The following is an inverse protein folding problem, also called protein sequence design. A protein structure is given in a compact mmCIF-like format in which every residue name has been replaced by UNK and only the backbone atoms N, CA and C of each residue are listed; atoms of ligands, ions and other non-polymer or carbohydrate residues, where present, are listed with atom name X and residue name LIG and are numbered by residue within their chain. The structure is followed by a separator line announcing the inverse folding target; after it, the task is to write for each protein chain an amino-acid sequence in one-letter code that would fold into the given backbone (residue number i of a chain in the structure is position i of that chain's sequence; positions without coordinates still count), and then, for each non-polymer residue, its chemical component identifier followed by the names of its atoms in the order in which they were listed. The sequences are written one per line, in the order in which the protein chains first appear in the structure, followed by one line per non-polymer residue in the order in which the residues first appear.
data_IF_179648719122
#
_entry.id   IF_179648719122
#
_cell.length_a   1.000
_cell.length_b   1.000
_cell.length_c   1.000
_cell.angle_alpha   90.00
_cell.angle_beta   90.00
_cell.angle_gamma   90.00
#
_symmetry.space_group_name_H-M   'P 1'
#
loop_
_entity.id
_entity.type
_entity.pdbx_description
1 polymer ?
#
# COMPACT_ATOMS: atom_id res chain seq x y z
N UNK A 1 -30.33 4.40 10.59
CA UNK A 1 -28.82 3.27 10.36
C UNK A 1 -27.87 3.34 9.36
N UNK A 2 -26.37 3.43 9.82
CA UNK A 2 -25.59 3.80 8.93
C UNK A 2 -24.15 2.60 8.87
N UNK A 3 -23.94 2.36 7.66
CA UNK A 3 -23.10 1.08 7.06
C UNK A 3 -21.86 1.88 6.69
N UNK A 4 -20.53 1.49 7.49
CA UNK A 4 -19.67 1.55 6.58
C UNK A 4 -19.06 0.77 5.66
N UNK A 5 -18.54 0.83 4.87
CA UNK A 5 -18.43 -0.12 3.29
C UNK A 5 -17.00 0.06 3.26
N UNK A 6 -16.25 -0.78 3.77
CA UNK A 6 -14.57 -0.40 3.53
C UNK A 6 -13.83 -1.70 3.34
N UNK A 7 -14.16 -1.99 1.89
CA UNK A 7 -13.78 -3.23 1.19
C UNK A 7 -11.97 -2.76 0.89
N UNK A 8 -11.42 -4.29 0.40
CA UNK A 8 -10.31 -3.99 -0.19
C UNK A 8 -10.13 -4.59 -1.79
N UNK A 9 -9.82 -4.59 -2.95
CA UNK A 9 -9.86 -5.07 -4.05
C UNK A 9 -9.55 -6.43 -4.22
N UNK A 10 -10.73 -6.93 -5.21
CA UNK A 10 -10.81 -8.23 -5.59
C UNK A 10 -9.88 -8.45 -6.88
N UNK A 11 -8.70 -8.86 -6.49
CA UNK A 11 -7.51 -8.96 -7.02
C UNK A 11 -8.03 -10.38 -8.27
N UNK A 12 -7.09 -9.57 -9.69
CA UNK A 12 -7.60 -9.77 -11.40
C UNK A 12 -9.58 -9.84 -11.43
N UNK A 13 -10.39 -9.24 -10.63
CA UNK A 13 -11.65 -8.82 -10.74
C UNK A 13 -12.04 -7.60 -10.69
N UNK A 14 -12.11 -7.05 -9.63
CA UNK A 14 -12.65 -5.66 -9.10
C UNK A 14 -11.73 -4.52 -8.16
N UNK A 15 -11.96 -3.32 -8.76
CA UNK A 15 -11.21 -2.72 -7.75
C UNK A 15 -12.02 -2.14 -6.46
N UNK A 16 -11.70 -1.85 -5.43
CA UNK A 16 -11.59 -1.62 -4.32
C UNK A 16 -13.27 -0.48 -4.39
N UNK A 17 -12.97 0.30 -5.14
CA UNK A 17 -14.58 1.18 -5.32
C UNK A 17 -15.21 0.36 -6.37
N UNK A 18 -15.63 -0.15 -7.14
CA UNK A 18 -16.21 -1.05 -7.74
C UNK A 18 -16.84 -1.75 -6.54
N UNK A 19 -15.97 -2.72 -5.57
CA UNK A 19 -16.75 -3.35 -4.40
C UNK A 19 -17.41 -2.89 -3.62
N UNK A 20 -17.09 -1.22 -3.40
CA UNK A 20 -17.72 -0.99 -2.30
C UNK A 20 -18.65 -0.16 -3.17
N UNK A 21 -19.09 -0.08 -4.26
CA UNK A 21 -20.25 0.36 -4.71
C UNK A 21 -21.47 -0.60 -5.17
N UNK A 22 -20.82 -2.10 -5.04
CA UNK A 22 -21.79 -3.24 -5.31
C UNK A 22 -22.16 -3.56 -3.90
N UNK A 23 -21.12 -3.42 -2.77
CA UNK A 23 -21.80 -3.39 -1.05
C UNK A 23 -23.27 -2.43 -1.31
N UNK A 24 -22.76 -1.54 -1.51
CA UNK A 24 -23.48 -0.36 -1.15
C UNK A 24 -25.24 -0.65 -2.02
N UNK A 25 -25.00 -0.62 -3.38
CA UNK A 25 -26.18 -1.10 -4.03
C UNK A 25 -27.04 -2.25 -3.59
N UNK A 26 -26.74 -3.20 -2.64
CA UNK A 26 -26.92 -4.82 -1.93
C UNK A 26 -27.70 -4.28 -0.87
N UNK A 27 -26.89 -3.38 -0.27
CA UNK A 27 -27.49 -2.81 1.51
C UNK A 27 -29.02 -1.53 1.16
N UNK A 28 -28.22 -0.90 0.07
CA UNK A 28 -29.38 0.31 0.11
C UNK A 28 -30.72 -0.76 -0.88
N UNK A 29 -30.54 -1.54 -1.24
CA UNK A 29 -31.92 -2.53 -2.18
C UNK A 29 -32.41 -2.99 -1.01
N UNK A 30 -32.26 -3.66 -0.09
CA UNK A 30 -32.44 -4.28 1.58
C UNK A 30 -33.03 -3.38 2.28
N UNK A 31 -32.50 -1.88 2.53
CA UNK A 31 -32.91 -1.52 3.66
C UNK A 31 -32.90 0.32 3.04
N UNK A 32 -34.14 0.67 2.37
CA UNK A 32 -34.04 1.96 1.79
C UNK A 32 -33.74 3.21 2.68
N UNK A 33 -33.33 4.05 2.14
CA UNK A 33 -32.61 5.31 2.87
C UNK A 33 -31.78 5.55 3.84
N UNK A 34 -31.02 3.78 4.19
CA UNK A 34 -30.18 3.61 4.85
C UNK A 34 -28.92 4.19 4.43
N UNK A 35 -28.09 5.30 5.35
CA UNK A 35 -26.56 5.97 5.05
C UNK A 35 -25.82 4.87 4.78
N UNK A 36 -24.66 5.06 3.36
CA UNK A 36 -23.43 4.06 3.32
C UNK A 36 -22.49 5.12 3.15
N UNK A 37 -21.65 5.20 3.77
CA UNK A 37 -20.21 5.96 3.60
C UNK A 37 -19.22 4.77 3.26
N UNK A 38 -18.54 4.97 1.98
CA UNK A 38 -18.13 3.99 1.14
C UNK A 38 -16.59 4.47 1.46
N UNK A 39 -15.63 3.59 1.49
CA UNK A 39 -14.38 3.67 2.08
C UNK A 39 -13.41 2.92 1.68
N UNK A 40 -13.13 2.62 0.20
CA UNK A 40 -12.40 2.12 -0.24
C UNK A 40 -10.96 1.94 -0.09
N UNK A 41 -10.43 0.94 0.32
CA UNK A 41 -8.94 1.14 1.12
C UNK A 41 -8.19 0.12 -0.07
N UNK A 42 -6.92 -0.33 0.56
CA UNK A 42 -5.82 -0.52 0.18
C UNK A 42 -4.21 -0.75 1.01
N UNK A 43 -3.62 -1.79 0.75
CA UNK A 43 -2.77 -1.86 1.65
C UNK A 43 -1.15 -1.07 1.40
N UNK A 44 -1.46 -0.31 0.62
CA UNK A 44 -0.06 0.47 0.22
C UNK A 44 0.73 -0.08 -0.88
N UNK A 45 -0.23 -0.95 -1.84
CA UNK A 45 0.33 -1.24 -2.85
C UNK A 45 -0.22 -0.73 -4.37
N UNK A 46 -0.14 -1.15 -5.67
CA UNK A 46 -1.10 -0.44 -6.15
C UNK A 46 -2.73 -0.45 -6.29
N UNK A 47 -2.94 1.27 -6.51
CA UNK A 47 -4.59 1.12 -6.25
C UNK A 47 -4.68 2.19 -5.20
N UNK A 48 -3.75 2.35 -4.34
CA UNK A 48 -3.81 2.90 -3.36
C UNK A 48 -3.95 4.82 -3.42
N UNK A 49 -3.60 5.08 -4.42
CA UNK A 49 -3.94 6.13 -4.69
C UNK A 49 -5.30 6.59 -4.84
N UNK A 50 -5.74 5.49 -6.05
CA UNK A 50 -7.36 5.86 -6.60
C UNK A 50 -8.11 5.75 -5.39
N UNK A 51 -8.21 4.36 -4.44
CA UNK A 51 -8.83 4.34 -3.54
C UNK A 51 -8.92 5.28 -2.49
N UNK A 52 -7.20 6.21 -2.08
CA UNK A 52 -7.77 7.25 -1.33
C UNK A 52 -8.39 8.14 -2.14
N UNK A 53 -7.93 8.73 -3.25
CA UNK A 53 -8.72 9.71 -4.03
C UNK A 53 -10.38 9.48 -4.06
N UNK A 54 -10.78 8.72 -4.23
CA UNK A 54 -12.22 7.96 -4.13
C UNK A 54 -12.78 8.46 -2.77
N UNK A 55 -12.61 8.03 -1.91
CA UNK A 55 -12.59 8.02 -0.46
C UNK A 55 -13.00 9.73 0.14
N UNK A 56 -11.51 10.39 -0.50
CA UNK A 56 -11.30 11.59 0.03
C UNK A 56 -11.76 12.59 -0.80
N UNK A 57 -12.25 12.51 -2.13
CA UNK A 57 -12.82 13.50 -2.93
C UNK A 57 -11.53 14.46 -3.60
N UNK A 58 -10.16 13.44 -3.63
CA UNK A 58 -8.97 14.14 -3.62
C UNK A 58 -8.88 14.67 -5.70
N UNK A 59 -7.56 14.53 -6.09
CA UNK A 59 -7.43 14.47 -7.57
C UNK A 59 -5.88 14.31 -7.39
N UNK A 60 -5.81 13.36 -8.89
CA UNK A 60 -4.18 12.68 -9.41
C UNK A 60 -4.17 13.94 -10.26
N UNK A 61 -2.39 14.09 -9.93
CA UNK A 61 -2.13 15.08 -10.59
C UNK A 61 -0.94 14.33 -11.45
N UNK A 62 -1.12 14.29 -12.57
CA UNK A 62 0.14 13.86 -13.52
C UNK A 62 0.87 14.14 -13.34
N UNK A 63 2.45 13.54 -13.65
CA UNK A 63 3.66 14.20 -14.04
C UNK A 63 4.42 13.30 -14.75
N UNK A 64 5.38 13.57 -15.91
CA UNK A 64 5.99 13.19 -16.42
C UNK A 64 7.28 12.99 -15.63
N UNK A 65 8.02 11.83 -15.55
CA UNK A 65 8.93 11.55 -14.73
C UNK A 65 10.17 10.73 -14.70
N UNK A 66 11.44 11.00 -14.72
CA UNK A 66 12.51 9.75 -14.95
C UNK A 66 12.18 8.29 -14.57
N UNK A 67 11.50 7.44 -15.51
CA UNK A 67 11.19 6.04 -15.68
C UNK A 67 12.26 5.28 -15.10
N UNK A 68 12.27 3.96 -15.02
CA UNK A 68 13.32 3.18 -14.20
C UNK A 68 14.72 2.86 -15.18
N UNK A 69 14.75 2.63 -16.47
CA UNK A 69 15.67 2.88 -17.06
C UNK A 69 16.05 4.01 -18.00
N UNK A 70 15.40 5.51 -17.27
CA UNK A 70 16.07 6.51 -17.82
C UNK A 70 15.25 7.01 -18.33
N UNK A 71 14.47 6.60 -19.58
CA UNK A 71 13.42 7.35 -20.13
C UNK A 71 12.15 7.62 -19.32
N UNK A 72 11.61 9.17 -20.02
CA UNK A 72 10.79 9.39 -19.13
C UNK A 72 8.90 8.37 -19.23
N UNK A 73 8.30 8.19 -18.10
CA UNK A 73 6.73 7.86 -17.93
C UNK A 73 6.35 8.45 -17.69
N UNK A 74 4.89 8.10 -17.77
CA UNK A 74 3.70 8.68 -17.32
C UNK A 74 3.75 8.91 -15.69
N UNK A 75 4.18 9.52 -14.70
CA UNK A 75 3.78 8.90 -13.12
C UNK A 75 2.98 9.93 -12.89
N UNK A 76 2.52 9.96 -11.92
CA UNK A 76 1.83 10.25 -11.05
C UNK A 76 1.70 10.84 -9.89
N UNK A 77 0.83 11.69 -8.82
CA UNK A 77 0.76 11.62 -7.07
C UNK A 77 -1.02 11.79 -6.91
N UNK A 78 -1.62 11.45 -5.60
CA UNK A 78 -2.34 11.97 -5.72
C UNK A 78 -2.14 13.03 -4.60
N UNK A 79 -3.28 13.80 -4.81
CA UNK A 79 -3.52 14.94 -3.28
C UNK A 79 -5.05 14.43 -2.71
N UNK A 80 -5.16 14.43 -1.27
CA UNK A 80 -6.27 13.88 -1.24
C UNK A 80 -6.98 15.50 -0.98
N UNK A 81 -8.36 14.99 -0.38
CA UNK A 81 -9.15 16.15 -0.10
C UNK A 81 -8.83 17.17 0.64
N UNK A 82 -8.74 16.63 1.57
CA UNK A 82 -7.94 17.81 2.80
C UNK A 82 -6.79 18.74 2.34
N UNK A 83 -6.23 18.03 0.97
CA UNK A 83 -5.04 19.18 0.46
C UNK A 83 -4.01 19.60 1.43
N UNK A 84 -3.48 18.86 2.78
CA UNK A 84 -2.32 18.73 3.25
C UNK A 84 -1.52 17.38 2.94
N UNK A 85 -2.27 16.39 2.04
CA UNK A 85 -1.56 15.21 2.47
C UNK A 85 -1.22 14.79 1.16
N UNK A 86 -0.39 14.32 0.40
CA UNK A 86 0.03 13.89 -0.79
C UNK A 86 -0.04 12.58 -0.84
N UNK A 87 -0.20 11.25 -1.82
CA UNK A 87 -0.11 10.00 -1.72
C UNK A 87 0.96 9.74 -2.83
N UNK A 88 2.13 9.29 -2.55
CA UNK A 88 2.54 8.40 -3.53
C UNK A 88 2.79 6.86 -4.02
N UNK A 89 2.49 6.13 -5.18
CA UNK A 89 2.63 4.61 -5.22
C UNK A 89 4.69 4.98 -5.94
N UNK A 90 5.35 4.19 -5.67
CA UNK A 90 6.53 4.45 -5.81
C UNK A 90 6.21 3.62 -7.62
N UNK A 91 5.34 2.58 -7.70
CA UNK A 91 5.23 2.12 -9.52
C UNK A 91 5.04 2.98 -10.35
N UNK A 92 4.38 4.58 -9.61
CA UNK A 92 4.32 5.14 -10.69
C UNK A 92 5.05 6.00 -11.43
N UNK A 93 6.56 5.38 -10.58
CA UNK A 93 8.05 6.36 -11.68
C UNK A 93 8.65 4.86 -11.75
N UNK A 94 9.06 4.35 -11.19
CA UNK A 94 9.63 3.05 -11.24
C UNK A 94 9.24 2.03 -11.27
N UNK A 95 7.78 1.05 -11.65
CA UNK A 95 7.28 0.35 -10.93
C UNK A 95 7.72 -0.87 -12.55
N UNK A 96 7.73 -1.87 -12.38
CA UNK A 96 7.76 -3.15 -13.29
C UNK A 96 7.04 -3.15 -14.67
N UNK A 97 5.76 -2.37 -14.21
CA UNK A 97 4.68 -2.04 -15.45
C UNK A 97 5.43 -1.05 -16.39
N UNK A 98 6.39 -0.45 -16.49
CA UNK A 98 7.09 0.37 -17.48
C UNK A 98 8.31 -0.40 -18.15
N UNK A 99 8.50 -1.59 -17.59
CA UNK A 99 9.89 -2.12 -18.08
C UNK A 99 9.43 -3.84 -19.14
N UNK A 100 9.03 -4.04 -20.00
CA UNK A 100 8.85 -5.06 -20.42
C UNK A 100 9.79 -6.45 -20.36
N UNK A 101 9.13 -7.39 -19.92
CA UNK A 101 9.70 -8.64 -19.23
C UNK A 101 11.26 -8.54 -19.33
N UNK A 102 11.62 -8.74 -21.15
CA UNK A 102 12.73 -8.89 -21.95
C UNK A 102 13.61 -7.81 -21.54
N UNK A 103 13.30 -6.94 -20.89
CA UNK A 103 14.21 -5.96 -20.37
C UNK A 103 14.52 -5.23 -19.44
N UNK A 104 13.70 -6.15 -18.30
CA UNK A 104 14.07 -6.21 -16.89
C UNK A 104 15.73 -6.36 -16.46
N UNK A 105 16.47 -4.89 -15.96
CA UNK A 105 17.78 -4.89 -15.57
C UNK A 105 17.83 -3.99 -14.55
N UNK A 106 17.65 -4.77 -13.19
CA UNK A 106 17.59 -4.25 -11.65
C UNK A 106 19.40 -3.33 -11.55
N UNK A 107 20.51 -4.06 -12.16
CA UNK A 107 21.35 -3.03 -12.06
C UNK A 107 21.44 -1.90 -12.79
N UNK A 108 20.41 -1.27 -13.89
CA UNK A 108 20.46 -0.39 -14.20
C UNK A 108 19.12 0.61 -13.97
N UNK A 109 18.27 -0.50 -13.64
CA UNK A 109 16.53 0.35 -12.94
C UNK A 109 16.86 1.59 -11.67
N UNK A 110 16.24 2.16 -11.98
CA UNK A 110 16.78 4.02 -10.95
C UNK A 110 15.77 4.06 -10.39
N UNK A 111 15.45 4.24 -9.09
CA UNK A 111 14.44 5.29 -7.99
C UNK A 111 14.62 6.64 -8.59
N UNK A 112 14.92 6.99 -9.55
CA UNK A 112 15.51 9.00 -9.57
C UNK A 112 13.87 9.24 -9.79
N UNK A 113 12.58 8.78 -11.01
CA UNK A 113 11.90 9.42 -10.94
C UNK A 113 10.37 9.23 -9.33
N UNK A 114 10.61 8.88 -8.58
CA UNK A 114 10.27 8.59 -7.05
C UNK A 114 10.75 9.91 -6.10
N UNK A 115 11.62 10.41 -6.27
CA UNK A 115 12.48 11.58 -6.09
C UNK A 115 11.87 12.72 -6.94
N UNK A 116 11.73 12.56 -7.70
CA UNK A 116 10.69 13.53 -8.75
C UNK A 116 9.40 13.96 -8.24
N UNK A 117 8.66 12.64 -8.04
CA UNK A 117 7.18 12.36 -7.69
C UNK A 117 6.99 13.44 -6.13
N UNK A 118 8.21 12.69 -5.21
CA UNK A 118 8.11 13.63 -3.94
C UNK A 118 8.42 15.30 -4.21
N UNK A 119 9.19 15.47 -4.80
CA UNK A 119 9.11 17.14 -5.58
C UNK A 119 8.26 18.06 -5.56
N UNK A 120 7.13 17.36 -6.63
CA UNK A 120 5.95 17.50 -7.19
C UNK A 120 5.07 17.21 -5.75
N UNK A 121 4.79 16.94 -5.37
CA UNK A 121 4.32 16.81 -3.86
C UNK A 121 4.73 18.29 -2.85
N UNK A 122 6.06 17.82 -2.79
CA UNK A 122 6.35 19.26 -2.42
C UNK A 122 5.88 20.57 -2.99
N UNK A 123 6.08 20.99 -3.94
CA UNK A 123 5.51 22.06 -4.72
C UNK A 123 4.23 22.05 -4.61
N UNK A 124 2.86 21.63 -3.96
CA UNK A 124 2.13 21.55 -3.22
C UNK A 124 1.79 22.20 -2.13
N UNK A 125 2.80 22.20 -1.35
CA UNK A 125 3.16 21.99 0.20
C UNK A 125 1.99 21.68 0.91
N UNK A 126 1.97 20.43 0.89
CA UNK A 126 1.58 19.56 1.78
C UNK A 126 2.45 19.40 3.23
N UNK A 127 2.07 18.89 4.05
CA UNK A 127 2.09 18.60 5.39
C UNK A 127 2.82 17.32 5.16
N UNK A 128 1.62 16.18 4.84
CA UNK A 128 2.09 14.78 4.66
C UNK A 128 2.53 14.22 3.28
N UNK A 129 3.20 13.83 3.58
CA UNK A 129 3.66 12.25 2.15
C UNK A 129 3.24 11.02 2.53
N UNK A 130 2.28 10.47 2.01
CA UNK A 130 2.10 8.95 2.04
C UNK A 130 3.00 8.56 1.26
N UNK A 131 3.58 7.23 0.96
CA UNK A 131 4.35 6.87 0.04
C UNK A 131 4.72 4.89 0.55
N UNK A 132 3.78 4.76 -0.87
CA UNK A 132 3.06 3.00 -1.00
C UNK A 132 4.81 2.43 -1.53
N UNK A 133 5.34 1.55 -1.27
CA UNK A 133 6.39 0.56 -1.87
C UNK A 133 6.12 -0.57 -2.97
N UNK A 134 4.99 -0.66 -3.07
CA UNK A 134 4.44 -1.81 -3.91
C UNK A 134 5.34 -1.57 -5.39
N UNK A 135 5.57 -3.25 -6.17
CA UNK A 135 5.81 -2.99 -7.68
C UNK A 135 6.73 -2.19 -8.33
N UNK A 136 7.84 -2.09 -7.43
CA UNK A 136 9.08 -1.14 -8.09
C UNK A 136 9.89 -2.58 -8.22
N UNK A 137 10.78 -1.62 -10.29
CA UNK A 137 11.45 -2.42 -10.76
C UNK A 137 12.96 -2.40 -10.73
N UNK A 138 13.30 -1.48 -9.06
CA UNK A 138 13.93 -1.13 -9.31
C UNK A 138 15.06 -2.14 -8.03
N UNK A 139 16.23 -2.22 -7.65
CA UNK A 139 17.29 -2.45 -6.69
C UNK A 139 18.50 -1.19 -6.53
N UNK A 140 18.05 -0.13 -6.36
CA UNK A 140 19.18 0.33 -6.31
C UNK A 140 19.56 1.30 -4.95
N UNK A 141 18.74 0.93 -3.80
CA UNK A 141 18.84 1.10 -2.44
C UNK A 141 17.95 2.66 -1.89
N UNK A 142 17.58 3.17 -3.61
CA UNK A 142 16.83 4.43 -2.63
C UNK A 142 17.88 5.67 -3.36
N UNK A 143 19.13 5.06 -3.94
CA UNK A 143 20.25 6.49 -4.25
C UNK A 143 19.86 7.21 -5.55
N UNK A 144 18.83 6.66 -6.45
CA UNK A 144 18.46 7.46 -7.50
C UNK A 144 17.43 8.43 -6.95
N UNK A 145 16.37 8.17 -5.86
CA UNK A 145 15.66 8.86 -5.32
C UNK A 145 16.17 10.14 -4.48
N UNK A 146 17.42 9.63 -3.54
CA UNK A 146 17.94 10.84 -2.79
C UNK A 146 18.41 11.54 -3.72
N UNK A 147 19.32 11.23 -4.80
CA UNK A 147 20.21 12.41 -5.90
C UNK A 147 19.02 13.67 -6.42
N UNK A 148 17.87 12.84 -6.84
CA UNK A 148 16.88 13.77 -7.42
C UNK A 148 16.29 14.48 -6.24
N UNK A 149 16.03 13.87 -4.67
CA UNK A 149 15.55 15.22 -3.74
C UNK A 149 17.35 16.34 -3.23
N UNK A 150 18.25 15.90 -4.33
CA UNK A 150 19.44 16.97 -3.77
C UNK A 150 20.21 16.18 -3.26
N UNK A 151 20.79 15.32 -2.84
CA UNK A 151 21.80 14.61 -1.92
C UNK A 151 22.32 14.35 -3.56
N UNK A 152 23.88 14.00 -2.72
CA UNK A 152 24.88 13.79 -3.43
C UNK A 152 25.58 13.11 -2.90
N UNK A 153 25.51 11.65 -3.96
CA UNK A 153 25.61 10.21 -3.68
C UNK A 153 27.28 10.30 -4.07
N UNK A 154 28.65 10.29 -3.30
CA UNK A 154 29.16 10.27 -4.36
C UNK A 154 30.98 9.12 -4.76
N UNK A 155 31.51 8.89 -5.05
CA UNK A 155 32.36 7.95 -5.13
C UNK A 155 33.62 8.35 -3.97
N UNK A 156 34.56 7.67 -4.43
CA UNK A 156 35.50 7.91 -3.67
C UNK A 156 36.57 9.43 -4.26
N UNK A 157 36.33 9.69 -5.09
CA UNK A 157 37.07 10.64 -5.57
C UNK A 157 36.16 11.87 -5.95
N UNK A 158 34.94 12.06 -5.32
CA UNK A 158 34.19 13.46 -4.84
C UNK A 158 33.02 13.35 -6.34
N UNK A 159 32.96 12.51 -7.13
CA UNK A 159 32.40 12.45 -7.97
C UNK A 159 31.02 11.72 -7.93
N UNK A 160 29.58 12.28 -8.76
CA UNK A 160 28.45 11.79 -8.07
C UNK A 160 28.68 10.13 -8.97
N UNK A 161 28.08 9.32 -8.22
CA UNK A 161 28.15 7.74 -9.09
C UNK A 161 26.60 7.98 -9.58
N UNK A 162 26.50 7.15 -10.93
CA UNK A 162 25.93 6.64 -11.69
C UNK A 162 24.52 6.05 -10.92
N UNK A 163 23.47 6.48 -11.29
CA UNK A 163 22.48 5.16 -11.24
C UNK A 163 22.41 3.97 -11.23
N UNK A 164 21.25 3.33 -10.65
CA UNK A 164 21.27 2.22 -10.56
C UNK A 164 21.46 1.47 -10.08
N UNK A 165 21.17 -0.48 -9.46
CA UNK A 165 21.87 -1.04 -8.46
C UNK A 165 23.12 -1.56 -8.67
N UNK A 166 23.44 -1.39 -9.69
CA UNK A 166 25.38 -1.85 -10.46
C UNK A 166 26.20 -1.14 -9.86
N UNK A 167 26.03 0.13 -10.25
CA UNK A 167 27.06 1.26 -9.40
C UNK A 167 27.16 1.83 -8.15
N UNK A 168 26.45 1.13 -7.31
CA UNK A 168 26.56 1.28 -5.35
C UNK A 168 27.79 0.80 -5.01
N UNK A 169 28.75 0.02 -5.52
CA UNK A 169 29.86 -0.27 -5.14
C UNK A 169 30.79 0.97 -4.92
N UNK A 170 30.41 2.11 -6.04
CA UNK A 170 31.31 2.68 -5.95
C UNK A 170 31.07 3.91 -4.76
N UNK A 171 29.95 3.72 -4.15
CA UNK A 171 29.18 4.41 -2.99
C UNK A 171 30.34 5.07 -1.79
N UNK A 172 31.32 6.35 -1.61
CA UNK A 172 31.92 6.58 -0.71
C UNK A 172 30.73 7.36 0.39
N UNK A 173 29.99 8.26 -0.48
CA UNK A 173 29.51 9.07 0.86
C UNK A 173 28.12 9.55 0.13
N UNK A 174 27.44 9.75 1.29
CA UNK A 174 25.83 10.49 0.90
C UNK A 174 25.78 11.77 1.76
N UNK A 175 25.67 13.24 1.11
CA UNK A 175 26.04 14.12 1.58
C UNK A 175 24.09 14.81 1.74
N UNK A 176 23.92 15.04 2.86
CA UNK A 176 22.39 15.29 2.67
C UNK A 176 22.29 17.05 2.87
N UNK A 177 23.14 17.88 2.94
CA UNK A 177 23.00 19.32 3.02
C UNK A 177 22.06 19.71 1.91
N UNK A 178 22.40 19.04 0.63
CA UNK A 178 21.91 19.27 -0.77
C UNK A 178 20.28 18.64 -0.73
N UNK A 179 19.68 18.35 0.30
CA UNK A 179 18.48 17.89 0.19
C UNK A 179 17.46 18.88 0.20
N UNK A 180 16.43 18.47 -0.52
CA UNK A 180 15.09 19.69 -0.56
C UNK A 180 15.04 20.38 1.16
N UNK A 181 15.18 21.69 1.38
CA UNK A 181 14.51 22.39 2.67
C UNK A 181 13.75 21.79 3.34
N UNK A 182 12.29 21.87 2.46
CA UNK A 182 11.20 21.57 2.33
C UNK A 182 10.72 20.22 3.28
N UNK A 183 11.58 19.08 3.03
CA UNK A 183 11.37 17.75 3.59
C UNK A 183 11.44 18.09 5.28
N UNK A 184 12.17 19.03 5.64
CA UNK A 184 12.27 19.37 7.23
C UNK A 184 11.08 19.29 7.69
N UNK A 185 9.64 19.51 7.00
CA UNK A 185 8.61 20.42 7.77
C UNK A 185 7.66 19.07 7.19
N UNK A 186 7.74 17.76 6.79
CA UNK A 186 6.53 17.21 5.78
C UNK A 186 6.79 15.64 6.63
N UNK A 187 6.24 14.86 7.42
CA UNK A 187 5.95 14.03 7.77
C UNK A 187 5.52 13.07 6.17
N UNK A 188 6.96 12.32 6.54
CA UNK A 188 6.91 10.99 5.26
C UNK A 188 6.49 9.92 6.29
N UNK A 189 5.36 9.59 5.48
CA UNK A 189 5.01 8.06 5.96
C UNK A 189 4.98 6.71 4.85
N UNK A 190 5.37 5.95 5.25
CA UNK A 190 6.07 4.91 4.61
C UNK A 190 4.72 3.45 4.96
N UNK A 191 3.74 3.38 3.90
CA UNK A 191 3.16 2.37 3.77
C UNK A 191 3.62 0.91 3.19
N UNK A 192 4.37 -0.10 4.04
CA UNK A 192 4.52 -0.94 4.02
C UNK A 192 4.32 -2.35 4.92
N UNK A 193 3.65 -3.13 4.27
CA UNK A 193 3.28 -4.62 5.11
C UNK A 193 5.11 -5.89 4.77
N UNK A 194 5.58 -5.31 4.35
CA UNK A 194 6.85 -6.77 4.30
C UNK A 194 8.01 -5.93 4.83
N UNK A 195 8.33 -6.89 5.84
CA UNK A 195 9.11 -6.78 6.57
C UNK A 195 10.68 -7.78 6.57
N UNK A 196 10.88 -7.69 5.34
CA UNK A 196 11.71 -8.06 4.61
C UNK A 196 13.04 -6.91 5.00
N UNK A 197 14.48 -7.37 5.59
CA UNK A 197 15.58 -6.77 5.70
C UNK A 197 16.24 -6.11 4.53
N UNK A 198 16.80 -5.31 4.53
CA UNK A 198 18.14 -4.72 3.29
C UNK A 198 18.77 -5.79 2.24
N UNK A 199 19.41 -6.54 3.35
CA UNK A 199 20.31 -7.63 3.10
C UNK A 199 20.55 -9.33 3.78
N UNK A 200 20.72 -9.87 2.85
CA UNK A 200 20.73 -11.62 3.58
C UNK A 200 19.69 -12.47 2.78
N UNK A 201 19.25 -13.34 3.24
CA UNK A 201 18.68 -14.89 2.58
C UNK A 201 17.35 -13.92 2.58
N UNK A 202 15.99 -13.15 3.51
CA UNK A 202 15.36 -12.81 3.77
C UNK A 202 15.17 -11.17 2.66
N UNK A 203 16.44 -11.12 2.22
CA UNK A 203 16.71 -9.39 2.08
C UNK A 203 16.32 -8.89 0.95
N UNK A 204 16.03 -7.68 0.21
CA UNK A 204 16.02 -7.18 -0.94
C UNK A 204 16.42 -8.22 -2.21
N UNK A 205 17.67 -8.15 -2.23
CA UNK A 205 18.06 -8.63 -3.22
C UNK A 205 17.44 -9.94 -3.75
N UNK A 206 17.41 -10.80 -2.48
CA UNK A 206 17.53 -12.36 -2.58
C UNK A 206 16.07 -12.96 -2.73
N UNK A 207 14.94 -11.81 -2.44
CA UNK A 207 13.15 -12.27 -2.74
C UNK A 207 12.62 -11.98 -3.68
N UNK A 208 13.22 -10.33 -4.04
CA UNK A 208 12.51 -9.28 -5.02
C UNK A 208 13.12 -9.02 -5.94
N UNK A 209 14.47 -9.21 -6.36
CA UNK A 209 15.67 -9.19 -7.68
C UNK A 209 15.21 -10.10 -8.48
N UNK A 210 15.28 -11.42 -8.46
CA UNK A 210 14.60 -12.56 -9.32
C UNK A 210 13.42 -12.03 -10.37
N UNK A 211 11.92 -11.55 -9.36
CA UNK A 211 11.36 -11.03 -10.44
C UNK A 211 11.55 -9.86 -11.40
N UNK A 212 12.41 -8.82 -10.85
CA UNK A 212 13.13 -7.76 -11.38
C UNK A 212 14.29 -8.33 -12.76
N UNK A 213 14.19 -9.49 -13.37
CA UNK A 213 14.62 -9.80 -14.11
C UNK A 213 16.78 -10.23 -13.72
N UNK A 214 16.74 -10.05 -12.34
CA UNK A 214 17.95 -10.76 -11.69
C UNK A 214 18.54 -12.00 -12.31
N UNK A 215 19.38 -12.09 -13.12
CA UNK A 215 20.34 -13.30 -12.88
C UNK A 215 21.01 -13.78 -11.58
N UNK A 216 21.37 -14.97 -11.62
CA UNK A 216 22.35 -15.43 -10.45
C UNK A 216 23.55 -14.30 -10.16
N UNK A 217 24.56 -13.96 -11.63
CA UNK A 217 25.38 -13.53 -11.32
C UNK A 217 25.34 -12.00 -10.46
N UNK A 218 24.20 -11.51 -10.92
CA UNK A 218 23.57 -10.26 -10.79
C UNK A 218 23.24 -10.32 -9.71
N UNK A 219 22.41 -11.30 -9.14
CA UNK A 219 22.32 -11.62 -7.07
C UNK A 219 23.43 -11.34 -6.57
N UNK A 220 24.23 -12.05 -6.62
CA UNK A 220 25.57 -11.88 -6.26
C UNK A 220 26.12 -9.78 -6.30
N UNK A 221 26.19 -9.72 -7.03
CA UNK A 221 26.75 -8.12 -7.15
C UNK A 221 26.02 -7.27 -6.59
N UNK A 222 24.22 -7.20 -6.86
CA UNK A 222 23.17 -6.86 -6.14
C UNK A 222 23.65 -6.89 -4.52
N UNK A 223 23.10 -7.99 -3.81
CA UNK A 223 23.73 -8.11 -2.64
C UNK A 223 24.67 -7.60 -1.89
N UNK A 224 26.26 -7.81 -2.86
CA UNK A 224 27.26 -6.98 -2.23
C UNK A 224 27.21 -5.58 -2.16
N UNK A 225 26.70 -4.82 -3.12
CA UNK A 225 26.35 -3.48 -3.36
C UNK A 225 25.47 -2.87 -2.02
N UNK A 226 24.14 -3.38 -1.72
CA UNK A 226 23.53 -3.23 -0.62
C UNK A 226 24.14 -3.42 0.81
N UNK A 227 25.07 -4.82 0.82
CA UNK A 227 25.72 -4.55 1.82
C UNK A 227 26.58 -3.69 1.95
N UNK A 228 27.08 -2.96 1.05
CA UNK A 228 28.19 -1.52 0.75
C UNK A 228 27.17 -0.36 1.48
N UNK A 229 26.18 -0.46 0.61
CA UNK A 229 25.64 1.30 0.84
C UNK A 229 24.54 0.98 2.62
N UNK A 230 24.48 -0.55 2.66
CA UNK A 230 24.27 -0.25 4.43
C UNK A 230 25.29 -0.03 5.28
N UNK A 231 26.48 -0.36 5.07
CA UNK A 231 27.42 0.43 5.41
C UNK A 231 27.32 2.11 5.71
N UNK A 232 27.79 2.28 4.36
CA UNK A 232 27.65 3.61 4.48
C UNK A 232 26.51 4.62 4.79
N UNK A 233 25.58 3.92 4.91
CA UNK A 233 24.16 4.20 5.78
C UNK A 233 24.50 3.86 7.27
N UNK A 234 25.08 2.98 7.65
CA UNK A 234 25.26 2.83 9.43
C UNK A 234 26.55 3.96 9.78
N UNK A 235 27.55 3.72 9.11
CA UNK A 235 28.87 5.03 9.24
C UNK A 235 28.39 6.48 9.20
N UNK A 236 26.94 6.78 9.04
CA UNK A 236 26.77 8.14 9.03
C UNK A 236 25.64 8.24 10.18
N UNK A 237 24.46 7.65 9.89
CA UNK A 237 23.62 7.66 10.72
C UNK A 237 23.45 6.87 11.97
N UNK A 238 24.29 6.25 12.18
CA UNK A 238 24.75 5.45 13.60
C UNK A 238 23.79 4.02 13.46
N UNK A 239 22.46 4.25 12.62
CA UNK A 239 21.42 3.04 12.83
C UNK A 239 21.70 1.95 11.67
N UNK A 240 21.48 0.45 12.14
CA UNK A 240 21.96 -0.31 11.87
C UNK A 240 20.89 -0.96 10.59
N UNK A 241 20.80 -0.23 9.64
CA UNK A 241 19.52 -0.26 8.45
C UNK A 241 19.75 -1.64 7.69
N UNK A 242 20.85 -2.39 7.50
CA UNK A 242 20.92 -3.66 6.83
C UNK A 242 20.06 -5.04 7.17
N UNK A 243 19.61 -4.94 8.76
CA UNK A 243 18.71 -5.63 9.53
C UNK A 243 17.26 -5.39 9.48
N UNK A 244 17.25 -4.09 9.64
CA UNK A 244 15.91 -3.11 9.74
C UNK A 244 14.60 -3.59 8.98
N UNK A 245 13.34 -4.01 9.80
CA UNK A 245 12.13 -4.66 9.37
C UNK A 245 11.39 -3.72 8.04
N UNK A 246 11.37 -4.11 6.74
CA UNK A 246 11.14 -3.46 5.97
C UNK A 246 12.14 -2.49 5.50
N UNK A 247 13.31 -2.62 5.70
CA UNK A 247 14.30 -1.76 4.90
C UNK A 247 14.69 -2.03 3.32
N UNK A 248 14.55 -3.27 3.47
CA UNK A 248 14.12 -4.36 1.61
C UNK A 248 13.17 -3.90 0.72
N UNK A 249 12.42 -3.20 1.55
CA UNK A 249 11.13 -2.74 0.72
C UNK A 249 11.65 -1.80 -0.80
N UNK A 250 11.01 -2.14 -1.91
CA UNK A 250 11.59 -1.95 -3.01
C UNK A 250 12.46 -1.57 -3.21
N UNK A 251 13.44 -2.64 -3.35
CA UNK A 251 14.82 -2.84 -3.51
C UNK A 251 15.61 -2.29 -2.99
N UNK A 252 15.35 -1.79 -1.51
CA UNK A 252 15.85 -0.97 -0.67
C UNK A 252 15.87 0.22 -0.68
N UNK A 253 14.97 0.63 -1.09
CA UNK A 253 14.07 1.94 -1.11
C UNK A 253 13.71 2.26 0.17
N UNK A 254 13.53 1.73 1.21
CA UNK A 254 12.80 1.58 2.44
C UNK A 254 14.17 1.86 3.43
N UNK A 255 15.18 1.49 2.82
CA UNK A 255 16.58 1.41 4.02
C UNK A 255 16.70 3.69 4.18
N UNK A 256 16.39 4.05 2.56
CA UNK A 256 16.82 5.43 2.15
C UNK A 256 15.85 6.49 2.66
N UNK A 257 14.76 5.96 2.98
CA UNK A 257 13.44 6.55 3.17
C UNK A 257 13.54 6.60 4.77
N UNK A 258 13.57 5.65 5.51
CA UNK A 258 14.11 5.55 6.99
C UNK A 258 15.69 6.16 7.49
N UNK A 259 16.47 5.88 7.11
CA UNK A 259 17.37 6.42 7.47
C UNK A 259 17.94 7.79 7.09
N UNK A 260 17.84 8.04 6.13
CA UNK A 260 18.19 9.44 5.43
C UNK A 260 17.04 10.16 5.02
N UNK A 261 15.91 10.04 5.17
CA UNK A 261 14.92 10.73 4.81
C UNK A 261 13.98 10.86 6.56
N UNK A 262 14.48 10.20 7.45
CA UNK A 262 13.68 9.87 8.63
C UNK A 262 12.05 9.86 8.62
N UNK A 263 11.60 8.99 7.40
CA UNK A 263 10.71 8.73 7.12
C UNK A 263 10.16 7.60 8.03
N UNK A 264 8.67 7.56 8.82
CA UNK A 264 7.92 6.61 9.52
C UNK A 264 7.25 5.18 8.89
N UNK A 265 8.28 4.07 8.68
CA UNK A 265 7.71 3.02 8.32
C UNK A 265 6.41 2.13 9.19
N UNK A 266 5.21 1.75 8.53
CA UNK A 266 3.73 1.75 9.71
C UNK A 266 3.32 0.38 8.52
N UNK A 267 2.40 -0.30 8.98
CA UNK A 267 1.67 -1.04 8.78
C UNK A 267 0.62 -0.50 7.53
N UNK A 268 0.44 -0.94 5.69
CA UNK A 268 -0.10 0.00 4.98
C UNK A 268 -1.56 0.29 5.70
N UNK A 269 -2.07 -0.78 6.08
CA UNK A 269 -3.72 -0.57 6.08
C UNK A 269 -3.30 0.66 7.74
N UNK A 270 -3.26 0.61 8.57
CA UNK A 270 -2.89 1.32 9.57
C UNK A 270 -2.36 3.19 8.98
N UNK A 271 -1.93 3.31 8.17
CA UNK A 271 -1.77 4.30 7.31
C UNK A 271 -3.11 4.99 6.42
N UNK A 272 -3.40 3.70 5.80
CA UNK A 272 -4.50 3.98 4.91
C UNK A 272 -5.56 4.70 6.14
N UNK A 273 -6.27 3.73 6.81
CA UNK A 273 -7.15 4.48 7.56
C UNK A 273 -6.90 5.45 8.43
N UNK A 274 -5.83 6.00 9.09
CA UNK A 274 -5.69 6.94 9.65
C UNK A 274 -5.68 8.12 8.31
N UNK A 275 -5.39 8.19 6.86
CA UNK A 275 -5.78 9.28 6.00
C UNK A 275 -6.91 9.12 5.51
N UNK A 276 -7.89 8.38 6.22
CA UNK A 276 -9.36 8.24 6.00
C UNK A 276 -10.04 8.62 6.67
N UNK A 277 -9.54 9.19 7.83
CA UNK A 277 -9.97 9.21 8.98
C UNK A 277 -11.10 8.44 9.48
N UNK A 278 -10.70 6.72 9.36
CA UNK A 278 -11.60 5.89 9.85
C UNK A 278 -12.39 6.08 10.85
N UNK A 279 -11.49 6.46 12.00
CA UNK A 279 -12.32 6.21 13.37
C UNK A 279 -13.03 7.38 13.81
N UNK A 280 -12.81 8.06 12.90
CA UNK A 280 -13.94 9.61 13.18
C UNK A 280 -15.29 8.93 12.35
N UNK A 281 -15.17 8.43 10.95
CA UNK A 281 -15.87 8.13 10.06
C UNK A 281 -17.06 6.74 10.82
N UNK A 282 -16.17 5.78 11.51
CA UNK A 282 -16.55 4.79 12.45
C UNK A 282 -18.21 5.42 13.82
N UNK A 283 -18.00 6.36 14.34
CA UNK A 283 -18.58 7.10 14.81
C UNK A 283 -20.74 7.28 14.35
N UNK A 284 -21.32 6.56 15.37
CA UNK A 284 -22.78 6.13 15.12
C UNK A 284 -22.88 4.80 14.21
N UNK A 285 -21.85 4.35 13.38
CA UNK A 285 -21.94 3.29 12.52
C UNK A 285 -22.49 1.79 13.47
N UNK A 286 -23.63 1.50 12.90
CA UNK A 286 -24.28 0.43 13.50
C UNK A 286 -23.68 -0.72 12.68
N UNK A 287 -22.59 -0.86 11.67
CA UNK A 287 -22.41 -1.97 11.12
C UNK A 287 -21.41 -1.91 9.69
N UNK A 288 -19.72 -2.07 9.83
CA UNK A 288 -18.89 -2.13 8.98
C UNK A 288 -18.86 -3.64 8.49
N UNK A 289 -18.80 -3.37 6.72
CA UNK A 289 -18.63 -4.61 5.56
C UNK A 289 -17.28 -4.26 5.13
N UNK A 290 -16.78 -4.68 5.51
CA UNK A 290 -15.08 -5.03 4.34
C UNK A 290 -15.11 -6.55 3.83
N UNK A 291 -13.94 -6.57 2.87
CA UNK A 291 -13.63 -7.72 2.04
C UNK A 291 -12.86 -7.91 1.12
N UNK A 292 -11.91 -8.89 0.52
CA UNK A 292 -11.48 -8.81 0.13
C UNK A 292 -10.89 -9.91 -1.04
N UNK A 293 -10.65 -10.70 -2.22
CA UNK A 293 -10.68 -11.74 -3.07
C UNK A 293 -10.92 -13.00 -2.41
N UNK A 294 -9.55 -12.74 -0.77
CA UNK A 294 -9.62 -14.15 -0.25
C UNK A 294 -9.31 -14.10 0.89
N UNK A 295 -10.03 -14.49 1.78
CA UNK A 295 -9.65 -14.53 3.20
C UNK A 295 -9.21 -15.38 3.78
N UNK A 296 -8.34 -15.74 4.22
CA UNK A 296 -7.43 -16.85 5.19
C UNK A 296 -6.57 -16.60 6.09
N UNK A 297 -5.87 -17.36 7.03
CA UNK A 297 -4.92 -17.02 7.89
C UNK A 297 -3.95 -16.33 7.46
N UNK A 298 -3.60 -15.49 6.33
CA UNK A 298 -2.44 -15.02 6.74
C UNK A 298 -2.97 -12.84 6.38
N UNK A 299 -4.30 -12.93 6.30
CA UNK A 299 -5.24 -11.81 6.40
C UNK A 299 -4.89 -11.17 7.65
N UNK A 300 -5.23 -12.24 8.91
CA UNK A 300 -4.80 -12.05 10.58
C UNK A 300 -3.18 -11.02 10.47
N UNK A 301 -2.81 -11.27 9.59
CA UNK A 301 -1.28 -10.85 10.08
C UNK A 301 -0.65 -9.83 9.28
N UNK A 302 -1.90 -8.60 8.96
CA UNK A 302 -1.87 -7.28 8.77
C UNK A 302 -2.42 -6.58 7.49
N UNK A 303 -3.06 -7.82 6.96
CA UNK A 303 -4.07 -7.25 5.53
C UNK A 303 -5.09 -6.43 5.90
N UNK A 304 -5.45 -5.69 4.44
CA UNK A 304 -6.60 -4.62 5.10
C UNK A 304 -7.83 -4.83 5.62
N UNK A 305 -8.39 -5.99 5.18
CA UNK A 305 -9.58 -6.52 6.35
C UNK A 305 -9.03 -6.62 8.08
N UNK A 306 -8.01 -6.77 8.45
CA UNK A 306 -7.60 -7.09 9.73
C UNK A 306 -7.31 -6.06 10.45
N UNK A 307 -7.65 -4.38 10.06
CA UNK A 307 -7.01 -3.34 10.47
C UNK A 307 -8.07 -2.83 10.44
N UNK A 308 -9.33 -3.11 9.53
CA UNK A 308 -10.48 -2.81 9.64
C UNK A 308 -11.35 -3.39 10.75
N UNK A 309 -11.30 -4.55 11.04
CA UNK A 309 -11.76 -5.81 12.19
C UNK A 309 -11.00 -4.62 13.36
N UNK A 310 -9.98 -4.51 13.62
CA UNK A 310 -9.28 -3.90 14.88
C UNK A 310 -10.08 -2.28 15.27
N UNK A 311 -10.31 -1.50 14.23
CA UNK A 311 -10.86 -0.42 14.54
C UNK A 311 -12.13 -0.63 14.55
N UNK A 312 -13.13 -0.94 14.19
CA UNK A 312 -14.46 -1.42 14.68
C UNK A 312 -14.47 -1.79 15.72
N UNK A 313 -14.16 -3.03 16.23
CA UNK A 313 -13.96 -3.71 16.91
C UNK A 313 -13.38 -2.67 18.41
N UNK A 314 -12.66 -1.67 18.53
CA UNK A 314 -12.14 -0.76 19.37
C UNK A 314 -13.30 -0.15 20.02
N UNK A 315 -14.23 0.30 18.83
CA UNK A 315 -15.46 1.23 18.67
C UNK A 315 -16.84 0.68 19.05
N UNK A 316 -16.54 -0.98 19.44
CA UNK A 316 -17.79 -1.45 19.32
C UNK A 316 -18.63 -1.85 18.18
N UNK A 317 -18.65 -1.28 16.81
CA UNK A 317 -19.16 -1.49 16.11
C UNK A 317 -18.95 -3.04 15.33
N UNK A 318 -20.20 -3.49 14.94
CA UNK A 318 -19.99 -5.19 14.55
C UNK A 318 -19.23 -4.70 12.59
N UNK A 319 -18.69 -6.02 12.34
CA UNK A 319 -17.75 -6.07 11.79
C UNK A 319 -17.85 -7.67 10.78
N UNK A 320 -18.31 -7.41 9.59
CA UNK A 320 -18.64 -8.50 8.75
C UNK A 320 -17.99 -8.51 7.30
N UNK A 321 -17.70 -9.69 6.90
CA UNK A 321 -16.50 -9.77 5.74
C UNK A 321 -17.62 -10.78 4.61
N UNK A 322 -17.80 -9.83 3.36
CA UNK A 322 -17.89 -10.19 1.84
C UNK A 322 -16.55 -10.62 1.37
N UNK A 323 -16.79 -12.00 1.00
CA UNK A 323 -15.08 -12.62 0.71
C UNK A 323 -15.49 -13.22 -0.29
N UNK A 324 -14.44 -12.88 -1.71
CA UNK A 324 -14.74 -14.16 -3.07
C UNK A 324 -14.65 -15.38 -2.34
N UNK A 325 -13.50 -15.81 -1.44
CA UNK A 325 -13.54 -17.33 -1.23
C UNK A 325 -13.08 -16.73 0.67
N UNK A 326 -13.63 -17.93 1.00
CA UNK A 326 -13.11 -18.55 2.55
C UNK A 326 -12.08 -19.60 2.68
N UNK A 327 -10.35 -19.13 3.37
CA UNK A 327 -9.98 -20.21 3.10
C UNK A 327 -8.74 -20.57 4.19
N UNK A 328 -8.36 -21.48 3.95
CA UNK A 328 -8.01 -22.07 5.95
C UNK A 328 -7.59 -21.18 6.66
N UNK A 329 -8.11 -21.00 8.26
CA UNK A 329 -7.87 -20.72 9.03
C UNK A 329 -8.35 -19.31 8.83
N UNK A 330 -9.42 -18.94 8.41
CA UNK A 330 -9.81 -17.85 8.59
C UNK A 330 -10.61 -17.34 9.63
N UNK A 331 -10.88 -18.22 10.60
CA UNK A 331 -11.78 -18.14 11.59
C UNK A 331 -11.00 -17.83 13.22
N UNK A 332 -9.76 -17.67 12.81
CA UNK A 332 -8.79 -17.04 13.81
C UNK A 332 -8.95 -15.35 13.57
N UNK A 333 -9.64 -14.73 12.49
CA UNK A 333 -10.11 -13.17 12.52
C UNK A 333 -11.11 -13.22 13.72
N UNK A 334 -11.91 -13.84 13.70
CA UNK A 334 -12.62 -13.45 15.09
C UNK A 334 -12.42 -13.43 16.28
N UNK A 335 -11.30 -14.06 16.67
CA UNK A 335 -10.13 -12.92 17.78
C UNK A 335 -9.85 -11.42 17.30
N UNK A 336 -10.26 -11.00 16.14
CA UNK A 336 -9.99 -9.57 16.32
C UNK A 336 -11.13 -9.03 15.89
N UNK A 337 -12.10 -9.26 16.55
CA UNK A 337 -13.57 -8.75 16.44
C UNK A 337 -14.39 -8.75 14.91
N UNK A 338 -14.23 -10.02 13.83
CA UNK A 338 -15.04 -10.19 13.48
C UNK A 338 -16.27 -11.00 13.76
N UNK A 339 -17.44 -10.46 12.86
CA UNK A 339 -18.51 -10.67 13.70
C UNK A 339 -19.58 -11.86 12.48
N UNK A 340 -19.16 -11.52 11.34
CA UNK A 340 -19.41 -12.54 10.88
C UNK A 340 -18.60 -12.86 9.26
N UNK A 341 -18.45 -13.97 8.94
CA UNK A 341 -17.99 -14.00 7.20
C UNK A 341 -18.64 -14.93 6.34
N UNK A 342 -18.80 -14.55 5.02
CA UNK A 342 -19.58 -15.12 3.79
C UNK A 342 -18.81 -15.47 2.85
N UNK A 343 -18.60 -16.30 2.07
CA UNK A 343 -17.81 -16.34 0.57
C UNK A 343 -19.23 -16.21 -0.54
N UNK A 344 -18.55 -15.36 -1.33
CA UNK A 344 -19.78 -15.13 -2.78
C UNK A 344 -20.10 -15.96 -3.51
N UNK A 345 -19.26 -17.01 -3.12
CA UNK A 345 -19.46 -18.08 -4.47
C UNK A 345 -20.91 -19.09 -4.05
N UNK A 346 -21.88 -18.83 -4.90
CA UNK A 346 -22.97 -19.79 -4.62
C UNK A 346 -23.49 -21.26 -4.62
N UNK A 347 -22.14 -21.68 -5.52
CA UNK A 347 -22.03 -22.99 -5.31
C UNK A 347 -20.93 -23.69 -6.24
N UNK A 348 -20.32 -24.54 -7.28
CA UNK A 348 -19.29 -25.20 -7.84
C UNK A 348 -19.60 -23.93 -9.05
N UNK A 349 -18.88 -23.15 -9.50
CA UNK A 349 -18.73 -22.58 -10.42
C UNK A 349 -17.36 -22.32 -10.59
N UNK A 350 -17.03 -22.20 -12.19
CA UNK A 350 -15.42 -21.84 -13.01
C UNK A 350 -14.90 -20.64 -12.30
N UNK A 351 -13.66 -20.84 -12.02
CA UNK A 351 -13.05 -19.49 -11.40
C UNK A 351 -13.22 -18.16 -12.50
N UNK A 352 -13.20 -18.13 -13.65
CA UNK A 352 -13.66 -17.18 -14.37
C UNK A 352 -14.96 -16.75 -14.32
N UNK A 353 -15.70 -17.49 -14.56
CA UNK A 353 -17.60 -17.02 -13.87
C UNK A 353 -17.44 -16.44 -12.50
N UNK A 354 -16.68 -17.24 -11.76
CA UNK A 354 -16.65 -15.85 -10.24
C UNK A 354 -15.88 -14.70 -10.25
N UNK A 355 -14.89 -14.57 -11.13
CA UNK A 355 -14.55 -13.23 -11.36
C UNK A 355 -15.45 -11.96 -12.31
N UNK A 356 -15.85 -12.69 -13.57
CA UNK A 356 -16.68 -12.15 -13.82
C UNK A 356 -18.08 -11.67 -13.52
N UNK A 357 -18.71 -12.26 -12.78
CA UNK A 357 -19.82 -12.18 -12.01
C UNK A 357 -20.02 -11.60 -10.26
N UNK A 358 -18.54 -11.66 -10.07
CA UNK A 358 -18.43 -10.62 -8.74
C UNK A 358 -18.72 -9.66 -8.78
N UNK A 359 -19.30 -8.84 -9.20
CA UNK A 359 -20.06 -7.62 -9.32
C UNK A 359 -21.63 -7.64 -8.96
N UNK A 360 -22.27 -8.71 -9.16
CA UNK A 360 -23.58 -9.11 -9.21
C UNK A 360 -23.39 -10.21 -7.39
N UNK A 361 -22.74 -11.05 -8.03
CA UNK A 361 -22.33 -11.91 -6.32
C UNK A 361 -22.09 -10.71 -5.11
N UNK A 362 -21.57 -10.19 -5.16
CA UNK A 362 -21.04 -8.78 -4.75
C UNK A 362 -22.66 -8.33 -3.60
N UNK A 363 -23.25 -7.61 -4.96
CA UNK A 363 -24.69 -7.16 -4.96
C UNK A 363 -25.76 -8.03 -3.93
N UNK A 364 -25.74 -9.06 -4.45
CA UNK A 364 -26.48 -10.12 -3.70
C UNK A 364 -26.11 -10.54 -2.37
N UNK A 365 -24.80 -10.60 -2.03
CA UNK A 365 -24.60 -11.08 -0.96
C UNK A 365 -25.00 -9.99 0.52
N UNK A 366 -24.36 -8.81 -0.02
CA UNK A 366 -24.87 -7.34 0.80
C UNK A 366 -26.35 -7.87 0.89
N UNK A 367 -27.54 -7.55 -0.05
CA UNK A 367 -28.35 -7.55 -0.06
C UNK A 367 -29.26 -8.59 1.10
N UNK A 368 -28.60 -9.92 1.09
CA UNK A 368 -29.21 -10.80 2.21
C UNK A 368 -28.21 -10.70 3.36
N UNK A 369 -27.41 -10.02 3.17
CA UNK A 369 -26.50 -10.24 4.46
C UNK A 369 -27.68 -8.95 5.60
N UNK A 370 -27.84 -7.93 4.46
CA UNK A 370 -28.27 -6.41 5.33
C UNK A 370 -30.14 -6.92 5.39
N UNK A 371 -30.24 -7.67 4.59
CA UNK A 371 -31.85 -7.75 5.22
C UNK A 371 -31.97 -8.44 6.33
N UNK A 372 -31.29 -9.86 7.02
CA UNK A 372 -30.55 -10.37 7.75
C UNK A 372 -30.25 -9.31 8.90
N UNK A 373 -29.34 -8.79 8.88
CA UNK A 373 -29.15 -7.62 9.84
C UNK A 373 -30.23 -6.23 10.42
N UNK A 374 -30.79 -5.96 9.62
CA UNK A 374 -32.33 -5.53 9.52
C UNK A 374 -33.27 -5.79 10.61
N UNK A 375 -33.44 -7.16 10.18
CA UNK A 375 -34.56 -8.12 11.16
C UNK A 375 -33.89 -8.30 12.30
N UNK A 376 -32.13 -9.03 12.38
CA UNK A 376 -31.71 -8.99 13.91
C UNK A 376 -31.68 -7.37 14.64
N UNK A 377 -31.68 -6.25 14.18
CA UNK A 377 -31.85 -4.97 14.89
C UNK A 377 -33.31 -4.84 15.67
N UNK A 378 -34.07 -5.41 14.46
CA UNK A 378 -35.78 -4.69 14.41
C UNK A 378 -35.93 -5.71 16.30
N UNK A 379 -35.78 -6.92 15.98
CA UNK A 379 -35.55 -7.69 17.27
C UNK A 379 -35.42 -7.55 18.49
N UNK A 380 -33.72 -6.54 18.42
CA UNK A 380 -33.66 -5.94 20.00
C UNK A 380 -34.40 -5.11 20.15
N UNK A 381 -35.05 -4.55 19.57
CA UNK A 381 -35.43 -2.89 20.17
C UNK A 381 -37.14 -3.47 20.57
N UNK A 382 -37.82 -4.40 20.51
CA UNK A 382 -38.63 -5.25 20.90
C UNK A 382 -38.43 -5.83 22.27
N UNK A 383 -38.90 -5.04 23.33
CA UNK A 383 -38.86 -5.73 25.12
C UNK A 383 -39.03 -7.16 24.44
N UNK A 384 -38.23 -8.18 25.33
CA UNK A 384 -38.71 -9.24 25.89
C UNK A 384 -39.88 -9.34 26.68
N UNK A 385 -41.37 -9.34 25.91
CA UNK A 385 -42.32 -9.27 26.95
C UNK A 385 -42.48 -10.21 27.36
N UNK A 386 -42.66 -10.12 28.60
CA UNK A 386 -43.30 -10.87 29.74
C UNK A 386 -42.71 -12.41 30.38
#
# INVERSE_FOLDING_TARGET
MKVIIAPDSFKESLGASAVAEAIARGVQRAIPGVETVKLPVADGGEGTVDALLAATGGRKVPVPVTGPLGEPVAGFIGLLGDRQTAVIEVAAACGLQWVAPESRNPLLATSFGVGELIRVALDHQVSNIIIGLGGSATNDAGIGMLQALGARCRNAQGEEIARGGGALNALAAIDTRGLDPRLRNVALQVACDVTNPLVGPRGATAVFAPQKGATPAMLAQLEANLQHVAAVISAQTGQRIADYPGAGAAGGLGAALIAVLGAHMRPGIEVILDALDFDNQLQGADLVITGEGRIDAQTANGKAPAGIMRRAAAQGCPCVVLAGSLGAGYEQLYTLGLTAAFSLVPGVIAYEQALREANSLLESAAYNLAALWLLGAERQILPVGG
#
